data_IF_194210661411
#
_entry.id   IF_194210661411
#
_cell.length_a   1.000
_cell.length_b   1.000
_cell.length_c   1.000
_cell.angle_alpha   90.00
_cell.angle_beta   90.00
_cell.angle_gamma   90.00
#
_symmetry.space_group_name_H-M   'P 1'
#
loop_
_entity.id
_entity.type
_entity.pdbx_description
1 polymer ?
#
# COMPACT_ATOMS: atom_id res chain seq x y z
N UNK A 1 27.19 38.90 3.18
CA UNK A 1 26.15 40.51 3.12
C UNK A 1 25.18 39.34 2.58
N UNK A 2 23.77 39.60 2.92
CA UNK A 2 22.87 40.25 4.30
C UNK A 2 22.18 39.57 4.76
N UNK A 3 21.72 38.97 5.33
CA UNK A 3 20.09 38.62 6.51
C UNK A 3 19.12 40.01 5.69
N UNK A 4 18.30 39.63 5.44
CA UNK A 4 17.28 41.28 5.63
C UNK A 4 16.23 40.39 6.88
N UNK A 5 16.54 41.28 7.98
CA UNK A 5 15.52 41.14 9.12
C UNK A 5 14.57 42.03 9.18
N UNK A 6 13.51 41.65 8.34
CA UNK A 6 12.23 42.87 8.44
C UNK A 6 11.79 43.44 9.44
N UNK A 7 12.66 44.33 9.86
CA UNK A 7 12.18 45.16 11.19
C UNK A 7 10.68 46.04 10.81
N UNK A 8 9.41 45.83 11.81
CA UNK A 8 8.16 46.41 11.68
C UNK A 8 8.75 47.36 12.54
N UNK A 9 9.14 48.64 11.53
CA UNK A 9 8.91 49.91 12.78
C UNK A 9 7.39 50.24 13.05
N UNK A 10 6.78 50.42 14.69
CA UNK A 10 5.83 50.54 15.33
C UNK A 10 6.03 52.06 15.09
N UNK A 11 4.99 52.85 14.86
CA UNK A 11 5.39 54.65 15.37
C UNK A 11 4.81 54.85 16.50
N UNK A 12 5.13 55.28 17.07
CA UNK A 12 5.17 55.96 18.40
C UNK A 12 4.44 56.99 18.37
N UNK A 13 3.21 57.03 18.54
CA UNK A 13 2.13 57.89 18.64
C UNK A 13 1.84 57.74 19.99
N UNK A 14 1.98 58.68 21.13
CA UNK A 14 0.96 58.85 22.44
C UNK A 14 -0.27 59.32 22.79
N UNK A 15 -1.23 58.38 23.02
CA UNK A 15 -2.54 58.84 23.49
C UNK A 15 -3.70 58.23 23.56
N UNK A 16 -3.01 56.70 23.71
CA UNK A 16 -4.19 55.89 23.57
C UNK A 16 -4.32 54.99 25.04
N UNK A 17 -3.45 55.72 25.89
CA UNK A 17 -3.49 54.97 27.49
C UNK A 17 -4.93 56.07 28.31
N UNK A 18 -5.52 57.34 27.60
CA UNK A 18 -6.18 57.85 28.33
C UNK A 18 -7.90 57.65 27.77
N UNK A 19 -7.82 56.67 27.13
CA UNK A 19 -9.39 55.98 26.56
C UNK A 19 -9.87 55.14 27.45
N UNK A 20 -8.51 54.43 27.75
CA UNK A 20 -8.82 52.95 28.69
C UNK A 20 -9.79 53.13 30.27
N UNK A 21 -10.45 54.00 30.31
CA UNK A 21 -11.12 54.44 32.09
C UNK A 21 -12.08 54.97 31.57
N UNK A 22 -13.30 55.15 31.05
CA UNK A 22 -14.47 54.22 32.09
C UNK A 22 -15.37 53.27 31.54
N UNK A 23 -14.63 51.98 31.43
CA UNK A 23 -15.81 50.96 30.82
C UNK A 23 -15.60 50.04 31.98
N UNK A 24 -15.00 49.92 32.84
CA UNK A 24 -14.97 49.07 33.90
C UNK A 24 -16.09 48.63 35.25
N UNK A 25 -16.97 50.10 35.04
CA UNK A 25 -18.08 49.90 35.86
C UNK A 25 -19.50 50.02 34.98
N UNK A 26 -19.55 48.74 34.03
CA UNK A 26 -20.96 47.92 33.96
C UNK A 26 -20.67 47.26 33.43
N UNK A 27 -21.10 45.60 34.57
CA UNK A 27 -21.48 44.71 34.38
C UNK A 27 -20.93 43.76 33.41
N UNK A 28 -19.91 43.59 32.96
CA UNK A 28 -19.51 42.20 32.22
C UNK A 28 -18.00 41.82 32.27
N UNK A 29 -17.69 41.48 33.46
CA UNK A 29 -16.59 40.07 33.59
C UNK A 29 -17.04 38.75 33.66
N UNK A 30 -18.56 38.26 33.61
CA UNK A 30 -18.34 36.88 33.21
C UNK A 30 -18.46 36.64 31.78
N UNK A 31 -18.70 37.40 30.36
CA UNK A 31 -18.53 37.81 29.39
C UNK A 31 -17.31 37.77 28.37
N UNK A 32 -16.40 38.54 28.84
CA UNK A 32 -14.90 37.77 28.63
C UNK A 32 -14.27 36.90 29.11
N UNK A 33 -14.51 36.88 29.90
CA UNK A 33 -14.17 35.46 30.46
C UNK A 33 -14.42 33.91 29.42
N UNK A 34 -15.58 34.07 29.55
CA UNK A 34 -16.21 32.85 28.49
C UNK A 34 -16.49 33.03 27.19
N UNK A 35 -16.16 34.43 26.82
CA UNK A 35 -15.42 34.29 25.00
C UNK A 35 -13.56 33.97 24.92
N UNK A 36 -13.15 34.34 25.60
CA UNK A 36 -11.82 34.00 25.66
C UNK A 36 -11.56 32.53 26.05
N UNK A 37 -12.51 31.72 26.60
CA UNK A 37 -12.62 30.20 26.93
C UNK A 37 -12.96 29.71 25.79
N UNK A 38 -14.14 30.15 24.72
CA UNK A 38 -14.29 29.61 23.81
C UNK A 38 -13.11 29.60 22.27
N UNK A 39 -12.24 30.79 22.64
CA UNK A 39 -11.83 31.32 22.02
C UNK A 39 -10.59 29.54 22.09
N UNK A 40 -9.74 29.53 22.70
CA UNK A 40 -9.36 28.85 23.48
C UNK A 40 -9.76 27.30 22.82
N UNK A 41 -11.43 26.86 23.09
CA UNK A 41 -11.58 25.78 23.03
C UNK A 41 -11.34 25.73 21.27
N UNK A 42 -12.18 26.57 20.75
CA UNK A 42 -12.00 26.59 19.27
C UNK A 42 -10.96 26.45 18.23
N UNK A 43 -9.65 27.39 19.05
CA UNK A 43 -8.44 26.79 18.27
C UNK A 43 -8.22 25.53 18.86
N UNK A 44 -8.30 24.78 20.15
CA UNK A 44 -7.97 23.64 20.18
C UNK A 44 -8.59 22.39 19.36
N UNK A 45 -9.66 23.14 19.58
CA UNK A 45 -10.51 22.21 17.99
C UNK A 45 -10.35 22.26 16.73
N UNK A 46 -10.11 23.22 16.78
CA UNK A 46 -9.28 23.64 14.87
C UNK A 46 -8.01 22.36 14.55
N UNK A 47 -6.99 22.70 16.17
CA UNK A 47 -5.75 21.63 15.74
C UNK A 47 -5.53 20.15 16.09
N UNK A 48 -7.12 19.87 16.93
CA UNK A 48 -7.53 18.41 16.38
C UNK A 48 -7.65 17.93 15.71
N UNK A 49 -8.50 18.98 14.61
CA UNK A 49 -9.02 18.30 12.98
C UNK A 49 -7.53 18.39 12.61
N UNK A 50 -7.18 19.47 12.49
CA UNK A 50 -5.65 19.52 10.99
C UNK A 50 -4.58 18.05 11.52
N UNK A 51 -5.03 18.02 12.48
CA UNK A 51 -4.16 16.70 13.38
C UNK A 51 -4.76 15.30 12.73
N UNK A 52 -5.95 15.17 12.56
CA UNK A 52 -6.65 14.12 12.26
C UNK A 52 -6.88 14.00 10.41
N UNK A 53 -6.80 15.45 10.14
CA UNK A 53 -6.45 15.41 8.45
C UNK A 53 -5.39 14.55 8.19
N UNK A 54 -4.04 15.35 8.86
CA UNK A 54 -2.85 15.06 8.23
C UNK A 54 -2.48 13.40 8.56
N UNK A 55 -3.01 12.66 9.76
CA UNK A 55 -2.96 11.11 9.87
C UNK A 55 -4.21 10.55 8.90
N UNK A 56 -5.05 11.36 8.27
CA UNK A 56 -5.81 10.88 7.07
C UNK A 56 -4.83 10.67 5.70
N UNK A 57 -4.00 12.42 5.72
CA UNK A 57 -3.03 12.00 4.55
C UNK A 57 -1.77 11.19 4.39
N UNK A 58 -1.60 10.88 5.58
CA UNK A 58 -0.70 9.69 6.05
C UNK A 58 -1.16 8.09 5.58
N UNK A 59 -2.52 7.93 6.21
CA UNK A 59 -3.29 7.09 5.81
C UNK A 59 -3.47 6.56 4.23
N UNK A 60 -3.70 7.46 3.58
CA UNK A 60 -4.14 7.64 1.51
C UNK A 60 -2.66 7.69 1.48
N UNK A 61 -1.30 8.10 1.48
CA UNK A 61 -0.38 7.86 1.20
C UNK A 61 0.55 6.29 1.28
N UNK A 62 -0.03 5.72 1.96
CA UNK A 62 0.21 4.03 2.64
C UNK A 62 -0.93 3.60 2.05
N UNK A 63 -2.07 4.21 1.75
CA UNK A 63 -2.47 3.12 0.63
C UNK A 63 -2.34 2.95 -0.85
N UNK A 64 -2.13 3.87 -1.40
CA UNK A 64 -1.14 4.13 -2.65
C UNK A 64 -0.01 2.92 -2.49
N UNK A 65 1.18 3.28 -1.57
CA UNK A 65 2.07 2.89 -1.60
C UNK A 65 1.91 1.17 -1.82
N UNK A 66 1.17 0.48 -1.34
CA UNK A 66 0.10 -0.79 -0.82
C UNK A 66 -0.54 -1.14 -2.44
N UNK A 67 -0.91 -0.31 -3.25
CA UNK A 67 -1.55 -0.04 -4.38
C UNK A 67 -0.45 -0.69 -5.59
N UNK A 68 0.23 -0.02 -5.31
CA UNK A 68 1.42 -0.23 -6.26
C UNK A 68 2.65 -1.59 -6.16
N UNK A 69 2.41 -1.98 -4.64
CA UNK A 69 3.20 -3.51 -3.94
C UNK A 69 2.42 -4.57 -4.57
N UNK A 70 1.03 -4.11 -4.44
CA UNK A 70 0.29 -5.54 -5.26
C UNK A 70 -0.34 -5.40 -6.92
N UNK A 71 0.18 -4.51 -7.11
CA UNK A 71 -0.05 -4.36 -9.07
C UNK A 71 1.65 -5.20 -8.70
N UNK A 72 2.44 -4.52 -8.70
CA UNK A 72 3.77 -5.62 -9.34
C UNK A 72 3.94 -7.14 -8.53
N UNK A 73 3.41 -7.38 -7.62
CA UNK A 73 2.62 -8.88 -6.95
C UNK A 73 2.63 -9.43 -7.75
N UNK A 74 0.94 -8.98 -8.29
CA UNK A 74 -0.27 -9.59 -9.41
C UNK A 74 0.55 -9.78 -10.36
N UNK A 75 1.62 -9.00 -11.18
CA UNK A 75 2.17 -8.79 -12.60
C UNK A 75 3.82 -10.12 -12.17
N UNK A 76 4.27 -10.13 -10.92
CA UNK A 76 5.31 -11.40 -11.07
C UNK A 76 4.31 -12.15 -10.59
N UNK A 77 3.64 -12.65 -10.11
CA UNK A 77 2.47 -14.01 -9.93
C UNK A 77 2.15 -14.26 -11.36
N UNK A 78 1.61 -13.31 -12.53
CA UNK A 78 0.94 -13.92 -13.60
C UNK A 78 2.32 -14.22 -14.52
N UNK A 79 3.55 -13.39 -14.28
CA UNK A 79 4.80 -13.70 -15.11
C UNK A 79 5.35 -15.10 -14.24
N UNK A 80 5.47 -15.44 -13.12
CA UNK A 80 5.20 -17.32 -12.82
C UNK A 80 4.44 -17.96 -13.67
N UNK A 81 3.24 -17.85 -13.06
CA UNK A 81 2.25 -18.76 -13.83
C UNK A 81 2.31 -18.88 -15.73
N UNK A 82 2.91 -17.93 -16.32
CA UNK A 82 3.52 -17.68 -17.38
C UNK A 82 4.53 -18.63 -17.96
N UNK A 83 5.41 -18.73 -17.12
CA UNK A 83 6.66 -19.62 -17.22
C UNK A 83 5.98 -21.04 -17.03
N UNK A 84 5.32 -21.04 -15.76
CA UNK A 84 4.83 -22.57 -15.21
C UNK A 84 4.40 -23.00 -16.73
N UNK A 85 3.14 -22.67 -17.08
CA UNK A 85 2.55 -22.87 -18.50
C UNK A 85 2.80 -23.30 -18.94
N UNK A 86 4.36 -22.44 -19.79
CA UNK A 86 5.23 -22.61 -21.37
C UNK A 86 5.90 -24.07 -20.77
N UNK A 87 6.03 -24.34 -19.42
CA UNK A 87 7.39 -25.64 -18.80
C UNK A 87 6.61 -26.62 -19.02
N UNK A 88 5.18 -26.57 -18.75
CA UNK A 88 3.91 -27.96 -18.37
C UNK A 88 4.42 -27.84 -20.26
N UNK A 89 3.78 -27.00 -20.83
CA UNK A 89 3.35 -28.11 -22.27
C UNK A 89 4.80 -28.32 -22.97
N UNK A 90 5.63 -27.65 -22.20
CA UNK A 90 7.12 -28.63 -23.44
C UNK A 90 7.55 -29.94 -22.37
N UNK A 91 7.48 -29.91 -21.47
CA UNK A 91 6.94 -31.55 -20.67
C UNK A 91 6.18 -31.84 -21.65
N UNK A 92 4.74 -31.85 -21.55
CA UNK A 92 4.44 -32.99 -21.87
C UNK A 92 4.49 -33.18 -23.66
N UNK A 93 4.83 -32.24 -24.46
CA UNK A 93 5.16 -32.16 -25.52
C UNK A 93 6.42 -33.89 -25.69
N UNK A 94 7.67 -33.05 -24.64
CA UNK A 94 8.62 -33.74 -24.59
C UNK A 94 8.33 -35.50 -23.84
N UNK A 95 7.42 -35.62 -23.11
CA UNK A 95 6.62 -36.68 -22.63
C UNK A 95 6.07 -38.05 -23.69
N UNK A 96 5.67 -37.28 -24.83
CA UNK A 96 4.42 -37.82 -25.72
C UNK A 96 5.59 -38.23 -26.53
N UNK A 97 6.96 -37.13 -26.79
CA UNK A 97 7.49 -37.90 -27.73
C UNK A 97 8.83 -38.86 -27.36
N UNK A 98 9.09 -38.46 -25.98
CA UNK A 98 9.83 -40.13 -25.10
C UNK A 98 8.88 -41.04 -25.34
N UNK A 99 7.61 -41.25 -24.90
CA UNK A 99 6.45 -41.94 -25.20
C UNK A 99 6.78 -42.66 -26.21
N UNK A 100 6.31 -41.96 -27.46
CA UNK A 100 6.61 -42.21 -28.72
C UNK A 100 7.62 -43.39 -29.33
N UNK A 101 9.12 -42.77 -29.06
CA UNK A 101 10.50 -43.51 -29.27
C UNK A 101 10.23 -44.71 -28.58
N UNK A 102 9.78 -44.94 -27.14
CA UNK A 102 9.81 -45.51 -26.66
C UNK A 102 8.82 -47.09 -26.91
N UNK A 103 7.68 -46.42 -27.61
CA UNK A 103 6.64 -47.37 -27.70
C UNK A 103 6.34 -47.89 -29.48
N UNK A 104 7.32 -47.72 -30.34
CA UNK A 104 7.71 -47.70 -31.21
C UNK A 104 8.79 -48.93 -31.37
N UNK A 105 9.81 -49.23 -30.25
CA UNK A 105 10.25 -50.15 -29.75
C UNK A 105 9.71 -51.17 -29.20
N UNK A 106 9.76 -52.25 -29.63
CA UNK A 106 8.89 -53.73 -29.04
C UNK A 106 8.85 -53.76 -27.43
N UNK A 107 8.13 -53.87 -26.59
CA UNK A 107 8.12 -54.19 -25.18
C UNK A 107 8.68 -54.65 -24.21
N UNK A 108 9.81 -55.57 -25.07
CA UNK A 108 10.87 -56.01 -24.78
C UNK A 108 12.21 -55.43 -24.76
N UNK A 109 12.20 -54.22 -25.38
CA UNK A 109 13.52 -53.34 -25.34
C UNK A 109 13.59 -52.02 -25.45
N UNK A 110 12.96 -51.94 -24.33
CA UNK A 110 13.07 -50.60 -23.48
C UNK A 110 14.50 -50.07 -23.04
N UNK A 111 15.47 -50.98 -23.22
CA UNK A 111 17.04 -50.90 -24.02
C UNK A 111 17.69 -50.50 -24.91
N UNK A 112 16.63 -50.88 -25.97
CA UNK A 112 17.14 -51.05 -27.39
C UNK A 112 16.75 -49.64 -28.37
N UNK A 113 16.08 -48.43 -27.78
CA UNK A 113 16.25 -47.40 -28.68
C UNK A 113 17.69 -46.55 -28.06
N UNK A 114 18.58 -46.96 -27.07
CA UNK A 114 20.10 -46.53 -27.01
C UNK A 114 20.91 -47.30 -27.64
N UNK A 115 20.34 -48.80 -27.58
CA UNK A 115 21.39 -49.57 -28.65
C UNK A 115 21.48 -48.91 -30.04
N UNK A 116 20.47 -48.51 -30.89
CA UNK A 116 20.44 -48.17 -31.97
C UNK A 116 21.17 -46.51 -32.19
N UNK A 117 21.42 -45.83 -31.28
CA UNK A 117 22.13 -44.36 -31.22
C UNK A 117 23.19 -44.86 -31.39
N UNK A 118 24.04 -44.03 -31.62
CA UNK A 118 25.41 -43.45 -31.90
C UNK A 118 25.79 -42.81 -30.65
N UNK A 119 27.29 -43.02 -30.08
CA UNK A 119 27.46 -42.12 -29.01
C UNK A 119 27.00 -40.63 -28.37
N UNK A 120 27.07 -40.16 -29.51
CA UNK A 120 26.29 -38.58 -29.43
C UNK A 120 25.12 -38.36 -29.33
N UNK A 121 24.28 -39.12 -30.00
CA UNK A 121 22.86 -39.52 -30.11
C UNK A 121 22.45 -39.61 -28.43
N UNK A 122 23.44 -40.80 -28.05
CA UNK A 122 22.93 -42.00 -26.80
C UNK A 122 23.20 -40.78 -25.23
N UNK A 123 24.16 -39.63 -25.96
CA UNK A 123 24.24 -39.02 -24.58
C UNK A 123 23.58 -37.93 -24.75
N UNK A 124 22.90 -37.47 -25.89
CA UNK A 124 21.55 -36.06 -26.07
C UNK A 124 20.44 -36.79 -25.26
N UNK A 125 19.85 -38.52 -25.91
CA UNK A 125 19.24 -38.78 -25.10
C UNK A 125 18.99 -39.00 -23.46
N UNK A 126 20.35 -39.49 -22.94
CA UNK A 126 20.68 -39.25 -21.57
C UNK A 126 20.45 -37.84 -21.38
N UNK A 127 20.79 -37.25 -21.53
CA UNK A 127 20.63 -35.58 -21.16
C UNK A 127 19.15 -35.58 -21.36
N UNK A 128 18.72 -35.68 -21.86
CA UNK A 128 16.99 -35.10 -22.64
C UNK A 128 16.11 -35.91 -21.49
N UNK A 129 16.34 -37.07 -21.19
CA UNK A 129 15.69 -37.91 -20.44
C UNK A 129 15.51 -37.34 -19.01
N UNK A 130 17.14 -37.31 -18.90
CA UNK A 130 17.29 -36.57 -17.39
C UNK A 130 16.49 -35.25 -16.93
N UNK A 131 16.70 -34.20 -18.48
CA UNK A 131 15.57 -33.06 -17.95
C UNK A 131 14.40 -33.62 -17.49
N UNK A 132 13.54 -33.88 -18.82
CA UNK A 132 12.29 -33.90 -18.48
C UNK A 132 11.82 -34.90 -17.16
N UNK A 133 12.50 -35.62 -16.69
CA UNK A 133 12.06 -36.71 -15.83
C UNK A 133 12.63 -36.09 -14.54
N UNK A 134 13.87 -35.24 -13.81
CA UNK A 134 14.27 -34.50 -13.24
C UNK A 134 14.21 -32.98 -12.94
N UNK A 135 14.71 -32.53 -13.94
CA UNK A 135 15.04 -31.14 -13.99
C UNK A 135 14.22 -30.63 -14.08
N UNK A 136 13.04 -30.21 -14.97
CA UNK A 136 11.95 -30.12 -15.44
C UNK A 136 10.92 -29.65 -14.25
N UNK A 137 10.68 -30.77 -13.95
CA UNK A 137 9.83 -31.51 -12.48
C UNK A 137 10.68 -30.37 -11.42
N UNK A 138 11.09 -30.78 -11.06
CA UNK A 138 12.19 -29.89 -10.00
C UNK A 138 11.76 -28.34 -9.98
N UNK A 139 12.05 -27.64 -11.44
CA UNK A 139 11.89 -26.43 -11.57
C UNK A 139 10.40 -25.77 -11.90
N UNK A 140 9.49 -27.11 -12.13
CA UNK A 140 8.24 -26.89 -11.89
C UNK A 140 7.39 -26.58 -10.38
N UNK A 141 7.58 -27.55 -9.79
CA UNK A 141 7.86 -27.41 -8.18
C UNK A 141 8.34 -26.07 -7.28
N UNK A 142 9.16 -25.75 -7.85
CA UNK A 142 9.68 -24.60 -7.52
C UNK A 142 9.09 -22.93 -7.81
N UNK A 143 8.46 -23.38 -8.93
CA UNK A 143 7.57 -22.42 -9.92
C UNK A 143 6.36 -22.29 -9.04
N UNK A 144 5.53 -23.30 -8.63
CA UNK A 144 4.16 -23.53 -7.69
C UNK A 144 4.66 -22.90 -6.29
N UNK A 145 5.42 -23.18 -5.63
CA UNK A 145 5.90 -22.72 -4.26
C UNK A 145 5.87 -20.79 -4.47
N UNK A 146 6.60 -20.79 -5.34
CA UNK A 146 7.29 -19.16 -5.77
C UNK A 146 5.36 -18.34 -5.86
N UNK A 147 4.56 -19.12 -6.49
CA UNK A 147 3.34 -18.81 -6.97
C UNK A 147 2.47 -18.54 -5.69
N UNK A 148 2.53 -19.72 -5.10
CA UNK A 148 1.93 -19.86 -3.69
C UNK A 148 2.70 -19.34 -2.66
N UNK A 149 3.65 -18.50 -2.72
CA UNK A 149 4.15 -17.37 -1.72
C UNK A 149 3.93 -16.31 -2.38
N UNK A 150 3.82 -16.06 -3.51
CA UNK A 150 3.17 -14.77 -3.90
C UNK A 150 1.72 -14.37 -3.85
N UNK A 151 0.56 -15.52 -4.05
CA UNK A 151 -0.67 -15.40 -3.42
C UNK A 151 -0.58 -15.05 -2.12
N UNK A 152 0.05 -15.55 -0.98
CA UNK A 152 0.40 -15.44 0.38
C UNK A 152 0.65 -14.15 0.52
N UNK A 153 1.67 -13.31 0.43
CA UNK A 153 2.03 -11.61 -0.06
C UNK A 153 0.97 -10.79 -0.70
N UNK A 154 -0.27 -11.60 -1.96
CA UNK A 154 -0.93 -10.36 -1.94
C UNK A 154 -1.85 -10.74 -1.16
N UNK A 155 -2.56 -11.32 -0.22
CA UNK A 155 -3.86 -11.94 0.78
C UNK A 155 -3.08 -10.59 1.93
N UNK A 156 -2.13 -10.77 2.16
CA UNK A 156 -1.40 -10.20 3.41
C UNK A 156 -1.57 -8.42 3.30
N UNK A 157 -1.12 -8.05 1.89
CA UNK A 157 -1.11 -6.55 1.29
C UNK A 157 -2.75 -6.11 1.00
N UNK A 158 -3.44 -6.95 0.45
CA UNK A 158 -5.32 -7.20 0.60
C UNK A 158 -5.58 -6.56 2.04
N UNK A 159 -5.24 -7.50 3.10
CA UNK A 159 -5.67 -7.57 4.24
C UNK A 159 -5.46 -6.26 4.97
N UNK A 160 -3.81 -5.57 4.56
CA UNK A 160 -3.63 -4.40 5.56
C UNK A 160 -4.20 -3.32 4.64
N UNK A 161 -4.25 -3.48 3.36
CA UNK A 161 -5.15 -2.39 2.21
C UNK A 161 -6.93 -2.24 3.38
N UNK A 162 -7.24 -3.28 3.34
CA UNK A 162 -8.62 -3.13 3.73
C UNK A 162 -8.52 -2.40 5.37
N UNK A 163 -7.47 -3.10 6.18
CA UNK A 163 -7.49 -2.29 7.57
C UNK A 163 -6.93 -0.74 7.27
N UNK A 164 -6.39 -0.38 6.15
CA UNK A 164 -6.39 1.20 6.22
C UNK A 164 -7.20 1.88 5.60
N UNK A 165 -8.49 1.36 4.98
CA UNK A 165 -9.35 1.79 4.34
C UNK A 165 -10.68 1.70 5.59
N UNK A 166 -10.45 1.08 6.58
CA UNK A 166 -11.40 1.38 7.57
C UNK A 166 -10.90 2.27 8.61
N UNK A 167 -9.89 2.20 8.81
CA UNK A 167 -9.03 3.60 9.62
C UNK A 167 -9.32 4.91 8.86
N UNK A 168 -9.16 4.89 7.47
CA UNK A 168 -9.62 6.37 6.77
C UNK A 168 -10.85 6.64 6.95
N UNK A 169 -12.27 5.57 6.73
CA UNK A 169 -13.22 5.68 7.12
C UNK A 169 -13.76 6.29 8.73
N UNK A 170 -12.78 5.51 9.43
CA UNK A 170 -12.79 6.10 11.08
C UNK A 170 -12.45 7.62 11.21
N UNK A 171 -11.46 8.08 10.53
CA UNK A 171 -10.87 9.28 10.23
C UNK A 171 -11.55 10.34 10.04
N UNK A 172 -12.47 9.85 8.64
CA UNK A 172 -13.06 11.03 8.10
C UNK A 172 -14.70 11.26 8.99
N UNK A 173 -15.11 9.69 10.09
CA UNK A 173 -16.19 10.37 10.93
C UNK A 173 -16.14 11.16 11.94
N UNK A 174 -14.59 11.07 12.65
CA UNK A 174 -13.91 11.75 13.24
C UNK A 174 -13.61 13.16 13.47
N UNK A 175 -13.13 13.52 11.46
CA UNK A 175 -13.08 14.61 11.39
C UNK A 175 -14.50 15.46 11.04
N UNK A 176 -15.28 14.64 11.21
CA UNK A 176 -16.96 15.22 10.68
C UNK A 176 -17.10 16.05 11.82
N UNK A 177 -17.66 14.92 13.01
CA UNK A 177 -17.22 15.40 14.29
C UNK A 177 -16.96 16.40 14.54
N UNK A 178 -15.52 16.69 14.46
CA UNK A 178 -14.67 17.98 14.74
C UNK A 178 -14.94 19.56 13.82
N UNK A 179 -15.71 18.92 12.54
CA UNK A 179 -16.37 19.73 11.56
C UNK A 179 -17.54 20.47 12.71
N UNK A 180 -18.25 19.72 12.83
CA UNK A 180 -19.39 20.00 13.69
C UNK A 180 -19.53 20.84 14.50
N UNK A 181 -18.72 19.98 15.80
CA UNK A 181 -18.41 20.80 17.25
C UNK A 181 -17.74 22.07 16.46
N UNK A 182 -17.10 22.32 15.79
CA UNK A 182 -16.36 23.86 15.30
C UNK A 182 -17.59 24.66 14.63
N UNK A 183 -18.64 24.09 13.87
CA UNK A 183 -19.02 24.79 13.03
C UNK A 183 -20.45 25.19 14.37
N UNK A 184 -20.79 24.44 15.29
CA UNK A 184 -21.75 24.65 16.15
C UNK A 184 -20.78 25.71 17.80
N UNK A 185 -20.11 25.62 17.61
CA UNK A 185 -18.99 26.81 18.06
C UNK A 185 -19.54 28.18 18.12
N UNK A 186 -18.95 28.33 16.34
CA UNK A 186 -19.06 29.56 15.22
C UNK A 186 -20.80 30.03 15.31
N UNK A 187 -21.47 28.89 15.06
CA UNK A 187 -23.25 29.03 15.23
C UNK A 187 -23.51 30.13 16.47
N UNK A 188 -23.01 30.15 17.36
CA UNK A 188 -24.09 30.54 18.70
C UNK A 188 -23.13 32.21 18.94
N UNK A 189 -22.01 32.14 17.76
CA UNK A 189 -22.10 33.75 17.72
C UNK A 189 -22.74 34.74 16.58
N UNK A 190 -24.10 34.23 15.91
CA UNK A 190 -24.81 34.51 15.45
C UNK A 190 -25.93 35.05 15.82
N UNK A 191 -25.78 34.53 17.10
CA UNK A 191 -27.70 34.43 17.69
C UNK A 191 -27.54 36.07 19.00
N UNK A 192 -25.92 36.32 18.77
CA UNK A 192 -26.21 37.34 19.68
C UNK A 192 -25.50 38.48 19.06
#
# INVERSE_FOLDING_TARGET
MKKVKGCHVVPQEEGWMEMQRPLQQLGTESSLSRDSRRGERLASSRVTRDNLMHEMEAVVLQEAELGSALELLDYMRQKCNQQHDGIVRRLEDCEEMLRSLEGGASAESAGAVESFLNEGERVRWRRTKEMVTTTLPEVLARLEDNIELNNAKIRDVRDKMEDLRAKRLALREDIAVKEEDIALMLSDKSLY
#
